data_IF_070324687865
#
_entry.id   IF_070324687865
#
_cell.length_a   1.000
_cell.length_b   1.000
_cell.length_c   1.000
_cell.angle_alpha   90.00
_cell.angle_beta   90.00
_cell.angle_gamma   90.00
#
_symmetry.space_group_name_H-M   'P 1'
#
loop_
_entity.id
_entity.type
_entity.pdbx_description
1 polymer ?
#
# COMPACT_ATOMS: atom_id res chain seq x y z
N UNK A 1 8.24 6.40 -21.73
CA UNK A 1 8.59 5.22 -20.85
C UNK A 1 8.45 4.98 -19.81
N UNK A 2 9.69 5.80 -18.77
CA UNK A 2 9.77 5.70 -17.03
C UNK A 2 8.11 5.84 -16.53
N UNK A 3 7.28 6.75 -17.48
CA UNK A 3 6.12 7.01 -16.23
C UNK A 3 5.39 5.48 -16.24
N UNK A 4 5.49 4.36 -17.23
CA UNK A 4 5.10 3.37 -17.75
C UNK A 4 5.47 2.51 -16.73
N UNK A 5 7.25 2.66 -16.44
CA UNK A 5 7.94 1.42 -15.49
C UNK A 5 7.92 2.10 -13.95
N UNK A 6 7.63 3.39 -13.69
CA UNK A 6 7.27 3.64 -12.18
C UNK A 6 5.76 3.50 -11.79
N UNK A 7 5.00 3.46 -12.82
CA UNK A 7 3.48 3.02 -12.51
C UNK A 7 3.08 1.43 -11.99
N UNK A 8 4.53 0.65 -13.29
CA UNK A 8 4.23 -0.86 -13.28
C UNK A 8 4.74 -1.42 -11.64
N UNK A 9 6.08 -0.43 -11.46
CA UNK A 9 6.40 -0.59 -9.68
C UNK A 9 5.90 -0.62 -8.57
N UNK A 10 4.59 0.21 -8.88
CA UNK A 10 3.39 0.40 -8.24
C UNK A 10 2.44 -0.38 -8.23
N UNK A 11 2.34 -1.19 -9.19
CA UNK A 11 1.17 -2.03 -9.01
C UNK A 11 1.87 -3.48 -8.76
N UNK A 12 3.07 -3.68 -9.25
CA UNK A 12 3.67 -4.55 -8.22
C UNK A 12 4.00 -4.68 -7.06
N UNK A 13 4.28 -3.83 -6.64
CA UNK A 13 4.24 -3.37 -5.18
C UNK A 13 2.73 -3.79 -3.89
N UNK A 14 1.99 -3.18 -5.11
CA UNK A 14 0.59 -3.32 -4.45
C UNK A 14 -0.45 -4.67 -4.51
N UNK A 15 0.51 -5.23 -5.88
CA UNK A 15 0.35 -6.92 -5.79
C UNK A 15 0.50 -7.69 -5.10
N UNK A 16 1.88 -7.12 -4.80
CA UNK A 16 2.94 -8.11 -3.35
C UNK A 16 2.32 -7.89 -2.09
N UNK A 17 1.67 -6.62 -1.68
CA UNK A 17 0.66 -6.33 0.13
C UNK A 17 -0.55 -7.10 -0.33
N UNK A 18 -1.05 -7.25 -0.93
CA UNK A 18 -2.27 -7.91 -1.70
C UNK A 18 -2.28 -9.74 -1.50
N UNK A 19 -1.22 -10.03 -1.71
CA UNK A 19 -0.82 -11.59 -1.95
C UNK A 19 -0.16 -11.40 -0.42
N UNK A 20 0.02 -11.00 0.52
CA UNK A 20 0.30 -10.80 1.69
C UNK A 20 -0.47 -10.75 3.02
N UNK A 21 -1.45 -9.87 2.75
CA UNK A 21 -2.44 -10.06 3.06
C UNK A 21 -3.29 -10.59 3.16
N UNK A 22 -3.56 -11.47 1.65
CA UNK A 22 -4.72 -12.55 1.68
C UNK A 22 -4.12 -13.63 2.29
N UNK A 23 -3.09 -14.29 1.51
CA UNK A 23 -2.23 -15.56 1.41
C UNK A 23 -1.52 -16.09 2.46
N UNK A 24 -0.91 -14.99 3.35
CA UNK A 24 0.04 -15.03 4.00
C UNK A 24 0.39 -13.85 5.09
N UNK A 25 -0.58 -13.68 5.78
CA UNK A 25 -1.19 -13.02 6.75
C UNK A 25 -0.02 -13.10 7.77
N UNK A 26 0.78 -14.68 8.11
CA UNK A 26 1.24 -15.01 9.51
C UNK A 26 2.62 -14.24 9.59
N UNK A 27 3.16 -14.60 7.76
CA UNK A 27 4.44 -14.20 7.55
C UNK A 27 4.78 -12.38 7.30
N UNK A 28 3.05 -11.90 7.04
CA UNK A 28 3.14 -10.15 6.99
C UNK A 28 3.03 -9.81 8.83
N UNK A 29 2.65 -10.68 9.86
CA UNK A 29 2.58 -10.10 10.82
C UNK A 29 4.17 -10.52 11.49
N UNK A 30 4.63 -11.30 11.14
CA UNK A 30 6.16 -12.27 11.91
C UNK A 30 6.99 -10.97 11.48
N UNK A 31 6.90 -10.24 10.00
CA UNK A 31 7.77 -9.36 9.10
C UNK A 31 7.45 -7.64 9.91
N UNK A 32 6.49 -7.44 10.54
CA UNK A 32 6.04 -6.86 11.60
C UNK A 32 6.78 -6.73 12.85
N UNK A 33 7.58 -8.11 12.95
CA UNK A 33 7.66 -8.29 14.57
C UNK A 33 6.78 -8.51 16.04
N UNK A 34 5.21 -8.82 14.95
CA UNK A 34 4.07 -9.11 15.81
C UNK A 34 3.86 -10.32 16.47
N UNK A 35 4.11 -10.84 17.66
CA UNK A 35 4.26 -12.09 18.28
C UNK A 35 2.79 -12.26 18.21
N UNK A 36 2.37 -13.43 17.47
CA UNK A 36 1.00 -14.00 17.55
C UNK A 36 0.82 -14.84 18.74
N UNK A 37 0.24 -14.29 19.41
CA UNK A 37 0.16 -14.91 21.31
C UNK A 37 -0.70 -16.80 21.02
N UNK A 38 0.35 -17.83 21.88
CA UNK A 38 -0.17 -19.19 21.54
C UNK A 38 -1.58 -19.36 22.39
N UNK A 39 -2.11 -18.57 23.11
CA UNK A 39 -3.04 -19.07 23.73
C UNK A 39 -4.43 -18.90 23.29
N UNK A 40 -4.97 -20.21 23.58
CA UNK A 40 -6.19 -21.36 22.86
C UNK A 40 -7.00 -20.40 22.26
N UNK A 41 -7.60 -19.25 23.39
CA UNK A 41 -9.16 -18.09 23.21
C UNK A 41 -8.80 -17.36 22.13
N UNK A 42 -7.33 -16.37 22.52
CA UNK A 42 -6.83 -16.03 21.07
C UNK A 42 -7.14 -16.38 19.74
N UNK A 43 -6.83 -17.65 19.67
CA UNK A 43 -6.49 -18.80 18.40
C UNK A 43 -8.03 -18.93 17.83
N UNK A 44 -8.97 -19.23 19.00
CA UNK A 44 -9.65 -19.22 18.04
C UNK A 44 -11.45 -18.48 18.18
N UNK A 45 -11.02 -17.17 18.78
CA UNK A 45 -11.69 -15.90 18.48
C UNK A 45 -11.28 -15.01 17.69
N UNK A 46 -9.97 -14.14 18.32
CA UNK A 46 -9.51 -13.29 18.02
C UNK A 46 -8.85 -13.58 16.81
N UNK A 47 -7.80 -14.23 16.31
CA UNK A 47 -7.15 -14.84 15.16
C UNK A 47 -8.04 -14.69 14.09
N UNK A 48 -8.97 -15.52 13.88
CA UNK A 48 -9.80 -15.44 12.23
C UNK A 48 -10.58 -14.23 12.00
N UNK A 49 -10.63 -13.32 13.24
CA UNK A 49 -11.04 -12.19 13.17
C UNK A 49 -9.72 -11.46 12.41
N UNK A 50 -8.85 -11.28 13.46
CA UNK A 50 -7.84 -10.28 12.53
C UNK A 50 -7.42 -11.10 11.47
N UNK A 51 -7.29 -12.19 10.85
CA UNK A 51 -7.06 -12.69 9.66
C UNK A 51 -8.20 -12.25 8.74
N UNK A 52 -9.80 -11.79 8.95
CA UNK A 52 -10.60 -11.71 8.28
C UNK A 52 -10.19 -10.05 7.43
N UNK A 53 -9.66 -8.97 8.93
CA UNK A 53 -9.83 -8.04 8.60
C UNK A 53 -8.44 -7.40 7.56
N UNK A 54 -7.74 -8.43 7.65
CA UNK A 54 -6.42 -8.34 6.73
C UNK A 54 -6.60 -8.83 5.28
N UNK A 55 -7.29 -9.89 5.23
CA UNK A 55 -8.18 -10.43 3.61
C UNK A 55 -8.71 -8.98 3.28
N UNK A 56 -9.69 -8.54 4.03
CA UNK A 56 -10.74 -7.39 3.12
C UNK A 56 -9.56 -5.96 2.95
N UNK A 57 -8.33 -5.82 3.64
CA UNK A 57 -7.37 -4.90 3.42
C UNK A 57 -6.38 -5.51 1.77
N UNK A 58 -6.38 -6.83 2.38
CA UNK A 58 -5.81 -7.30 0.65
C UNK A 58 -6.46 -7.00 -0.19
N UNK A 59 -8.15 -7.35 -0.62
CA UNK A 59 -8.96 -6.94 -1.58
C UNK A 59 -9.07 -5.42 -1.74
N UNK A 60 -8.55 -4.72 -0.46
CA UNK A 60 -8.58 -3.17 -1.41
C UNK A 60 -7.57 -3.10 -2.18
N UNK A 61 -6.21 -3.79 -1.78
CA UNK A 61 -5.16 -3.34 -2.62
C UNK A 61 -5.09 -4.24 -3.60
N UNK A 62 -5.85 -5.27 -4.34
CA UNK A 62 -6.07 -6.01 -5.50
C UNK A 62 -6.94 -4.87 -6.57
N UNK A 63 -7.89 -4.50 -5.56
CA UNK A 63 -8.70 -3.06 -6.83
C UNK A 63 -8.16 -2.10 -6.92
N UNK A 64 -7.31 -1.65 -5.98
CA UNK A 64 -6.32 -0.50 -6.42
C UNK A 64 -4.95 -1.11 -7.39
N UNK A 65 -4.45 -2.26 -7.45
CA UNK A 65 -3.62 -2.91 -8.27
C UNK A 65 -4.49 -2.74 -9.59
N UNK A 66 -5.57 -3.18 -10.11
CA UNK A 66 -6.62 -3.31 -11.30
C UNK A 66 -7.19 -2.10 -11.89
N UNK A 67 -7.21 -1.22 -10.57
CA UNK A 67 -7.42 0.21 -11.03
C UNK A 67 -6.12 1.12 -11.84
N UNK A 68 -5.31 0.64 -11.47
CA UNK A 68 -4.25 1.54 -11.63
C UNK A 68 -3.31 0.37 -12.70
N UNK A 69 -3.42 -0.59 -12.90
CA UNK A 69 -3.54 -1.99 -13.96
C UNK A 69 -3.63 -1.00 -15.20
N UNK A 70 -5.30 -0.70 -15.22
CA UNK A 70 -6.13 -1.04 -16.47
C UNK A 70 -5.46 0.49 -17.23
N UNK A 71 -5.23 1.18 -16.50
CA UNK A 71 -4.59 2.92 -17.24
C UNK A 71 -3.52 3.23 -17.71
N UNK A 72 -2.69 1.66 -17.43
CA UNK A 72 -1.07 1.67 -18.17
C UNK A 72 -0.49 1.97 -19.42
N UNK A 73 -1.61 1.78 -20.25
CA UNK A 73 -1.45 1.72 -21.66
C UNK A 73 -1.97 2.92 -21.96
N UNK A 74 -3.34 3.41 -21.44
CA UNK A 74 -4.40 4.24 -21.69
C UNK A 74 -4.23 5.79 -21.96
N UNK A 75 -3.78 5.94 -19.84
CA UNK A 75 -4.00 7.12 -19.20
C UNK A 75 -3.09 6.75 -17.85
N UNK A 76 -1.64 6.86 -18.47
CA UNK A 76 -0.79 6.29 -17.33
C UNK A 76 -0.77 7.65 -16.33
N UNK A 77 -1.01 9.12 -16.46
CA UNK A 77 -0.87 10.09 -15.61
C UNK A 77 -2.32 10.43 -14.68
N UNK A 78 -3.56 9.70 -15.34
CA UNK A 78 -4.46 8.94 -13.94
C UNK A 78 -3.57 7.75 -13.18
N UNK A 79 -3.29 6.85 -13.61
CA UNK A 79 -2.80 5.93 -12.46
C UNK A 79 -1.50 6.53 -12.03
N UNK A 80 -0.67 7.29 -12.18
CA UNK A 80 0.20 7.76 -11.32
C UNK A 80 0.02 9.02 -10.07
N UNK A 81 -1.19 9.45 -11.07
CA UNK A 81 -2.11 10.71 -9.54
C UNK A 81 -2.74 9.71 -8.50
N UNK A 82 -3.12 8.97 -8.92
CA UNK A 82 -4.18 7.71 -8.15
C UNK A 82 -2.91 7.33 -7.09
N UNK A 83 -2.10 6.59 -7.79
CA UNK A 83 -1.27 5.80 -6.92
C UNK A 83 -0.47 6.84 -5.97
N UNK A 84 0.12 8.01 -6.82
CA UNK A 84 0.21 9.39 -5.86
C UNK A 84 -0.21 9.84 -4.39
N UNK A 85 -1.22 9.78 -4.81
CA UNK A 85 -2.77 10.26 -3.54
C UNK A 85 -2.18 9.00 -2.61
N UNK A 86 -2.81 7.67 -2.97
CA UNK A 86 -2.77 6.59 -2.31
C UNK A 86 -1.31 6.47 -1.36
N UNK A 87 -0.03 6.91 -1.95
CA UNK A 87 0.83 6.83 -1.37
C UNK A 87 1.53 8.07 0.21
N UNK A 88 0.89 8.97 -0.57
CA UNK A 88 0.88 10.09 -0.08
C UNK A 88 0.33 10.28 1.11
N UNK A 89 -1.10 9.45 1.13
CA UNK A 89 -1.85 9.49 2.42
C UNK A 89 -1.65 8.20 3.22
N UNK A 90 -0.59 7.45 2.91
CA UNK A 90 -0.46 6.05 3.48
C UNK A 90 1.08 6.35 4.12
N UNK A 91 2.05 7.16 3.50
CA UNK A 91 2.97 7.96 3.97
C UNK A 91 2.77 9.32 5.27
N UNK A 92 1.98 9.83 5.08
CA UNK A 92 1.70 10.58 6.24
C UNK A 92 0.99 9.69 7.31
N UNK A 93 -0.07 8.91 7.18
CA UNK A 93 -0.24 8.10 8.61
C UNK A 93 0.87 7.43 8.82
N UNK A 94 1.57 6.84 8.42
CA UNK A 94 2.95 6.53 9.33
C UNK A 94 3.76 7.41 9.81
N UNK A 95 3.97 8.47 8.80
CA UNK A 95 4.71 9.97 10.14
C UNK A 95 3.78 10.42 11.09
N UNK A 96 2.50 10.06 11.01
CA UNK A 96 1.95 10.51 12.13
C UNK A 96 1.92 9.81 13.14
N UNK A 97 1.64 8.23 12.97
CA UNK A 97 2.36 7.51 14.16
C UNK A 97 3.63 7.46 14.84
N UNK A 98 4.51 7.72 13.70
CA UNK A 98 5.92 7.77 14.14
C UNK A 98 6.38 9.10 15.46
N UNK A 99 5.41 10.23 14.69
CA UNK A 99 6.37 11.50 15.47
C UNK A 99 5.31 12.02 16.11
N UNK A 100 3.81 11.96 16.25
CA UNK A 100 2.82 13.03 16.59
C UNK A 100 1.14 11.77 17.30
N UNK A 101 1.73 10.45 17.80
CA UNK A 101 0.76 9.57 18.27
C UNK A 101 1.66 9.79 19.75
N UNK A 102 0.56 10.03 20.40
CA UNK A 102 0.83 9.96 22.15
C UNK A 102 1.21 8.47 22.39
N UNK A 103 2.19 8.34 23.23
CA UNK A 103 2.90 7.53 23.74
C UNK A 103 2.29 6.73 24.68
N UNK A 104 1.34 7.69 25.73
CA UNK A 104 0.48 7.04 26.73
C UNK A 104 -1.01 6.98 26.15
N UNK A 105 -1.14 6.93 24.76
CA UNK A 105 -2.40 6.36 24.03
C UNK A 105 -2.90 5.17 24.52
N UNK A 106 -3.85 4.52 24.81
CA UNK A 106 -4.42 3.02 24.68
C UNK A 106 -4.28 2.68 23.10
N UNK A 107 -3.91 3.68 22.44
CA UNK A 107 -4.36 3.37 20.87
C UNK A 107 -2.57 3.00 19.95
N UNK A 108 -1.51 3.24 21.37
CA UNK A 108 -0.54 3.89 20.54
C UNK A 108 0.25 2.93 20.13
N UNK A 109 1.23 2.62 19.33
CA UNK A 109 2.17 2.08 18.36
C UNK A 109 2.95 1.52 19.46
N UNK A 110 2.75 -0.26 19.48
CA UNK A 110 3.59 -0.65 20.84
C UNK A 110 5.24 -0.15 19.97
N UNK A 111 5.96 0.02 21.11
CA UNK A 111 7.62 0.15 20.87
C UNK A 111 8.30 -1.13 20.21
N UNK A 112 8.05 -2.23 20.33
CA UNK A 112 8.39 -3.43 19.47
C UNK A 112 7.89 -3.52 17.96
N UNK A 113 7.08 -2.38 17.92
CA UNK A 113 6.50 -2.00 16.38
C UNK A 113 6.86 -0.95 15.43
N UNK A 114 7.78 -0.24 16.50
CA UNK A 114 8.65 0.92 16.07
C UNK A 114 9.28 0.93 14.78
N UNK A 115 10.12 -0.06 14.61
CA UNK A 115 11.36 -0.45 13.87
C UNK A 115 10.54 -0.94 12.77
N UNK A 116 9.38 -1.37 12.92
CA UNK A 116 8.68 -2.53 11.30
C UNK A 116 8.00 -0.65 11.18
N UNK A 117 7.68 0.38 11.94
CA UNK A 117 6.64 1.19 10.96
C UNK A 117 7.76 2.12 10.72
N UNK A 118 9.55 2.24 11.15
CA UNK A 118 10.63 2.71 10.52
C UNK A 118 10.74 2.25 9.02
N UNK A 119 10.76 1.00 8.94
CA UNK A 119 11.04 0.77 7.76
C UNK A 119 9.94 0.57 6.89
N UNK A 120 8.76 1.01 6.90
CA UNK A 120 7.45 1.05 6.51
C UNK A 120 7.18 2.85 5.98
N UNK A 121 7.92 3.21 6.72
CA UNK A 121 8.29 4.88 6.05
C UNK A 121 9.28 5.03 4.88
N UNK A 122 10.48 3.97 5.04
CA UNK A 122 11.64 3.93 3.95
C UNK A 122 10.93 3.70 2.81
N UNK A 123 9.86 2.41 3.14
CA UNK A 123 9.63 1.81 1.66
C UNK A 123 8.60 2.73 1.07
N UNK A 124 7.79 3.58 1.85
CA UNK A 124 6.65 4.22 1.53
C UNK A 124 7.57 5.71 0.80
N UNK A 125 8.06 6.34 1.33
CA UNK A 125 9.14 7.23 0.73
C UNK A 125 9.48 6.70 -0.94
N UNK A 126 10.19 5.75 -0.97
CA UNK A 126 10.64 5.18 -1.64
C UNK A 126 9.65 5.14 -3.08
N UNK A 127 8.92 4.45 -3.22
CA UNK A 127 7.65 4.45 -3.25
C UNK A 127 6.93 5.64 -3.88
N UNK A 128 7.10 6.73 -2.94
CA UNK A 128 6.10 8.32 -3.60
C UNK A 128 7.27 8.59 -4.24
N UNK A 129 8.37 8.77 -4.23
CA UNK A 129 9.47 8.93 -5.12
C UNK A 129 9.57 8.39 -6.74
N UNK A 130 9.54 7.31 -6.50
CA UNK A 130 9.43 6.74 -7.77
C UNK A 130 7.95 7.11 -8.84
N UNK A 131 6.93 7.23 -7.48
CA UNK A 131 5.50 7.89 -8.13
C UNK A 131 5.74 9.21 -8.56
N UNK A 132 6.37 10.37 -8.18
CA UNK A 132 6.52 11.61 -8.38
C UNK A 132 7.24 11.81 -9.28
N UNK A 133 8.68 10.68 -9.71
CA UNK A 133 9.27 10.29 -11.27
C UNK A 133 8.34 10.41 -12.23
N UNK A 134 7.66 9.34 -12.40
CA UNK A 134 6.88 9.08 -13.35
C UNK A 134 5.97 10.35 -13.65
N UNK A 135 5.19 10.85 -12.35
CA UNK A 135 4.68 11.84 -12.66
C UNK A 135 5.35 13.79 -13.57
N UNK A 136 6.62 13.70 -13.16
CA UNK A 136 7.48 14.49 -13.52
C UNK A 136 7.54 13.87 -15.70
N UNK A 137 7.65 13.12 -15.70
CA UNK A 137 8.33 12.11 -16.89
C UNK A 137 6.67 11.54 -17.54
N UNK A 138 5.66 11.99 -17.29
CA UNK A 138 4.21 11.39 -17.73
C UNK A 138 4.06 11.86 -19.39
N UNK A 139 3.76 11.44 -20.10
CA UNK A 139 3.01 11.88 -21.18
C UNK A 139 2.16 10.75 -21.63
N UNK A 140 0.65 11.53 -21.48
CA UNK A 140 -0.76 10.54 -22.12
C UNK A 140 -0.55 10.65 -23.54
N UNK A 141 -1.33 9.47 -24.07
CA UNK A 141 -1.44 9.08 -25.68
C UNK A 141 -2.45 10.50 -25.69
N UNK A 142 -1.98 10.76 -27.24
CA UNK A 142 -2.81 12.45 -28.01
C UNK A 142 -4.73 11.50 -27.84
N UNK A 143 -5.17 12.39 -27.51
CA UNK A 143 -6.52 12.05 -27.71
C UNK A 143 -7.24 11.37 -29.29
N UNK A 144 -7.75 10.51 -29.45
CA UNK A 144 -8.40 9.98 -30.50
C UNK A 144 -9.77 10.89 -30.81
N UNK A 145 -9.08 11.63 -31.90
CA UNK A 145 -10.50 12.73 -32.35
C UNK A 145 -11.34 11.52 -32.82
N UNK A 146 -12.61 11.58 -32.12
CA UNK A 146 -14.14 10.78 -32.38
C UNK A 146 -14.38 11.85 -33.43
N UNK A 147 -13.98 10.77 -34.92
CA UNK A 147 -14.81 11.90 -35.84
C UNK A 147 -16.23 11.64 -35.90
N UNK A 148 -16.82 12.35 -35.05
CA UNK A 148 -18.53 12.45 -34.74
C UNK A 148 -19.33 12.29 -36.46
N UNK A 149 -19.18 11.31 -37.24
CA UNK A 149 -20.45 11.62 -38.21
C UNK A 149 -21.59 11.66 -37.92
#
# INVERSE_FOLDING_TARGET
MIAKICLLLNVVAYALYAYMFIFAPDKLLDGYGVDIPKDKLFKESLWPMMVGILRYLGCAYITLTFLIGHVIFSKPSAGLKTAAMYNTLFTLVVVHRLYFEDPNSVYATPPALLESVKKNLSASIVLLVITFLGLATVQDPPKEKTHTK
#
